data_IF_101537782573
#
_entry.id   IF_101537782573
#
_cell.length_a   1.000
_cell.length_b   1.000
_cell.length_c   1.000
_cell.angle_alpha   90.00
_cell.angle_beta   90.00
_cell.angle_gamma   90.00
#
_symmetry.space_group_name_H-M   'P 1'
#
loop_
_entity.id
_entity.type
_entity.pdbx_description
1 polymer ?
#
# COMPACT_ATOMS: atom_id res chain seq x y z
N UNK A 1 10.07 -24.22 23.77
CA UNK A 1 8.95 -24.13 22.75
C UNK A 1 8.85 -24.79 22.00
N UNK A 2 8.58 -26.06 21.75
CA UNK A 2 8.59 -27.08 20.95
C UNK A 2 7.47 -27.75 20.92
N UNK A 3 6.17 -28.47 20.42
CA UNK A 3 4.75 -28.93 20.45
C UNK A 3 3.42 -28.64 20.32
N UNK A 4 3.24 -27.18 19.28
CA UNK A 4 2.16 -26.42 19.13
C UNK A 4 1.66 -26.81 17.85
N UNK A 5 2.35 -27.66 16.88
CA UNK A 5 1.97 -28.22 15.31
C UNK A 5 1.45 -26.71 15.04
N UNK A 6 2.18 -25.54 14.99
CA UNK A 6 2.17 -24.40 14.61
C UNK A 6 3.25 -23.87 13.09
N UNK A 7 2.65 -23.93 11.82
CA UNK A 7 3.58 -23.16 10.62
C UNK A 7 3.95 -22.17 11.03
N UNK A 8 5.00 -21.48 10.76
CA UNK A 8 5.67 -20.00 10.24
C UNK A 8 6.02 -20.16 8.99
N UNK A 9 4.92 -19.30 8.20
CA UNK A 9 5.29 -18.97 6.89
C UNK A 9 5.82 -17.45 6.48
N UNK A 10 6.99 -17.61 5.63
CA UNK A 10 7.38 -15.93 5.17
C UNK A 10 7.60 -16.05 3.90
N UNK A 11 7.35 -14.91 3.19
CA UNK A 11 7.40 -14.34 1.98
C UNK A 11 7.61 -13.31 1.57
N UNK A 12 7.85 -13.13 0.08
CA UNK A 12 8.26 -11.69 -0.36
C UNK A 12 6.76 -11.42 -1.19
N UNK A 13 6.68 -10.41 -1.92
CA UNK A 13 5.67 -10.08 -2.63
C UNK A 13 5.44 -11.05 -3.90
N UNK A 14 4.01 -11.01 -3.60
CA UNK A 14 3.66 -11.94 -4.94
C UNK A 14 3.42 -11.57 -6.38
N UNK A 15 4.26 -10.87 -6.61
CA UNK A 15 4.24 -9.57 -8.23
C UNK A 15 3.08 -10.58 -9.43
N UNK A 16 3.40 -11.84 -9.20
CA UNK A 16 2.36 -12.61 -10.50
C UNK A 16 0.90 -12.47 -10.14
N UNK A 17 0.30 -12.14 -8.93
CA UNK A 17 -0.83 -12.34 -8.95
C UNK A 17 -1.77 -10.77 -9.78
N UNK A 18 -0.90 -9.57 -9.83
CA UNK A 18 -1.41 -8.56 -10.46
C UNK A 18 -2.85 -8.66 -11.66
N UNK A 19 -2.51 -9.52 -12.39
CA UNK A 19 -3.51 -9.54 -12.83
C UNK A 19 -5.12 -10.03 -12.63
N UNK A 20 -5.00 -11.22 -11.67
CA UNK A 20 -6.58 -11.16 -10.67
C UNK A 20 -6.65 -9.91 -10.09
N UNK A 21 -5.64 -9.63 -9.34
CA UNK A 21 -5.70 -8.42 -8.43
C UNK A 21 -6.73 -7.35 -9.34
N UNK A 22 -6.34 -6.70 -9.95
CA UNK A 22 -7.09 -5.75 -11.65
C UNK A 22 -7.71 -6.19 -11.59
N UNK A 23 -8.39 -7.46 -12.06
CA UNK A 23 -9.93 -8.15 -11.98
C UNK A 23 -10.61 -7.70 -10.82
N UNK A 24 -10.30 -8.05 -9.82
CA UNK A 24 -11.03 -7.93 -8.63
C UNK A 24 -11.63 -6.37 -8.51
N UNK A 25 -10.15 -5.47 -8.85
CA UNK A 25 -10.67 -3.87 -8.60
C UNK A 25 -11.63 -3.66 -9.82
N UNK A 26 -11.36 -3.97 -10.76
CA UNK A 26 -12.33 -3.09 -12.25
C UNK A 26 -13.75 -4.16 -11.99
N UNK A 27 -13.66 -5.56 -11.37
CA UNK A 27 -15.25 -5.68 -10.81
C UNK A 27 -15.57 -5.22 -9.59
N UNK A 28 -15.19 -4.24 -8.63
CA UNK A 28 -15.70 -3.51 -7.69
C UNK A 28 -15.47 -4.50 -6.62
N UNK A 29 -14.80 -5.48 -6.52
CA UNK A 29 -14.76 -6.50 -5.38
C UNK A 29 -13.52 -6.22 -4.20
N UNK A 30 -12.83 -5.22 -4.89
CA UNK A 30 -11.48 -5.00 -3.72
C UNK A 30 -11.98 -3.11 -4.20
N UNK A 31 -11.97 -2.38 -3.39
CA UNK A 31 -11.77 -1.07 -3.43
C UNK A 31 -10.67 -0.61 -2.82
N UNK A 32 -8.98 -0.31 -3.22
CA UNK A 32 -8.01 0.58 -2.77
C UNK A 32 -7.71 1.62 -3.07
N UNK A 33 -8.84 2.78 -2.62
CA UNK A 33 -8.62 4.40 -3.16
C UNK A 33 -8.85 4.20 -1.85
N UNK A 34 -9.12 3.90 -0.55
CA UNK A 34 -9.32 4.18 0.74
C UNK A 34 -7.42 4.35 1.04
N UNK A 35 -7.09 3.47 0.61
CA UNK A 35 -5.33 3.42 1.07
C UNK A 35 -4.32 4.90 1.15
N UNK A 36 -4.98 5.54 0.07
CA UNK A 36 -4.40 6.06 -0.80
C UNK A 36 -5.18 7.79 0.36
N UNK A 37 -3.85 8.02 1.13
CA UNK A 37 -4.84 9.31 2.42
C UNK A 37 -4.56 10.22 2.19
N UNK A 38 -3.36 10.43 1.91
CA UNK A 38 -2.13 11.88 0.51
C UNK A 38 -1.98 11.71 -0.09
N UNK A 39 -1.92 13.02 -0.81
CA UNK A 39 -1.52 13.47 -2.20
C UNK A 39 -0.96 14.58 -2.83
N UNK A 40 -0.10 14.63 -3.02
CA UNK A 40 1.00 15.51 -3.09
C UNK A 40 1.79 15.77 -5.26
N UNK A 41 1.47 16.91 -5.70
CA UNK A 41 2.47 17.40 -6.28
C UNK A 41 3.87 17.03 -6.78
N UNK A 42 4.66 16.11 -7.96
CA UNK A 42 5.76 16.23 -7.79
C UNK A 42 6.72 17.28 -7.63
N UNK A 43 6.43 18.60 -7.38
CA UNK A 43 6.84 19.60 -7.12
C UNK A 43 7.28 19.52 -5.62
N UNK A 44 6.27 18.44 -4.73
CA UNK A 44 6.37 18.68 -3.36
C UNK A 44 6.61 17.17 -2.67
N UNK A 45 7.37 16.58 -3.54
CA UNK A 45 8.16 15.27 -3.45
C UNK A 45 8.63 15.00 -1.96
N UNK A 46 9.37 16.18 -1.38
CA UNK A 46 10.41 16.05 -0.46
C UNK A 46 9.49 16.35 0.85
N UNK A 47 8.33 17.07 0.95
CA UNK A 47 7.32 17.08 1.94
C UNK A 47 6.23 15.80 1.72
N UNK A 48 6.14 15.19 0.72
CA UNK A 48 5.77 13.96 0.48
C UNK A 48 6.23 12.25 1.42
N UNK A 49 7.90 12.91 1.21
CA UNK A 49 8.32 11.70 1.63
C UNK A 49 8.68 12.06 3.64
N UNK A 50 8.52 13.41 3.95
CA UNK A 50 8.55 13.59 4.98
C UNK A 50 7.39 13.11 6.11
N UNK A 51 6.17 13.72 5.24
CA UNK A 51 5.14 13.50 6.07
C UNK A 51 4.81 11.36 5.95
N UNK A 52 5.29 10.91 5.10
CA UNK A 52 5.23 9.36 5.10
C UNK A 52 6.12 8.31 6.07
N UNK A 53 7.84 9.20 6.26
CA UNK A 53 8.59 8.86 6.92
C UNK A 53 8.55 8.91 8.42
N UNK A 54 7.97 10.25 8.97
CA UNK A 54 7.17 10.42 10.55
C UNK A 54 5.88 10.35 10.46
N UNK A 55 5.16 9.47 9.52
CA UNK A 55 3.90 9.05 10.21
C UNK A 55 2.87 10.16 10.29
N UNK A 56 3.19 11.49 9.76
CA UNK A 56 2.04 12.03 10.08
C UNK A 56 0.87 11.80 9.59
N UNK A 57 -0.26 12.91 10.29
CA UNK A 57 -1.60 12.81 9.80
C UNK A 57 -2.19 11.10 9.50
N UNK A 58 -1.85 9.97 10.41
CA UNK A 58 -2.42 8.90 10.13
C UNK A 58 -2.42 8.35 8.84
N UNK A 59 -0.97 8.78 7.98
CA UNK A 59 -0.28 8.65 6.70
C UNK A 59 -0.48 7.03 6.49
N UNK A 60 -0.84 6.78 5.15
CA UNK A 60 -0.98 5.17 4.76
C UNK A 60 -0.48 5.16 3.87
N UNK A 61 -0.84 5.67 2.99
CA UNK A 61 -0.42 5.46 1.41
C UNK A 61 -0.39 7.03 0.93
N UNK A 62 1.06 7.66 0.18
CA UNK A 62 1.29 8.83 -0.22
C UNK A 62 0.79 8.73 -2.25
N UNK A 63 0.47 9.54 -2.50
CA UNK A 63 0.35 9.17 -4.10
C UNK A 63 0.67 10.56 -4.78
N UNK A 64 1.70 10.41 -5.72
CA UNK A 64 2.43 11.45 -6.07
C UNK A 64 1.46 12.03 -7.59
N UNK A 65 0.80 12.71 -7.79
CA UNK A 65 -0.04 13.62 -8.81
C UNK A 65 0.70 14.18 -9.88
N UNK A 66 0.23 14.43 -11.41
CA UNK A 66 0.59 15.21 -12.03
C UNK A 66 0.13 17.02 -11.48
N UNK A 67 0.69 17.95 -11.80
CA UNK A 67 -0.09 18.82 -11.45
C UNK A 67 -1.79 19.28 -11.74
#
# INVERSE_FOLDING_TARGET
MYGKNLIFKTGGVDGCDCAEILTLIEKGNINTTPLITHRFPLSEIEAAYHMFENKLDGVMKVAIIDK
#
